data_IF_605491122717
#
_entry.id   IF_605491122717
#
_cell.length_a   1.000
_cell.length_b   1.000
_cell.length_c   1.000
_cell.angle_alpha   90.00
_cell.angle_beta   90.00
_cell.angle_gamma   90.00
#
_symmetry.space_group_name_H-M   'P 1'
#
loop_
_entity.id
_entity.type
_entity.pdbx_description
1 polymer ?
#
# COMPACT_ATOMS: atom_id res chain seq x y z
N UNK A 1 3.00 -0.63 47.72
CA UNK A 1 2.47 -1.11 46.24
C UNK A 1 1.71 -0.24 45.22
N UNK A 2 1.08 0.82 45.83
CA UNK A 2 0.14 1.69 44.85
C UNK A 2 1.22 2.12 43.71
N UNK A 3 2.50 2.52 43.97
CA UNK A 3 3.18 2.98 42.63
C UNK A 3 3.64 2.10 41.68
N UNK A 4 3.71 0.80 41.61
CA UNK A 4 3.96 -0.51 40.89
C UNK A 4 2.88 -0.80 39.75
N UNK A 5 1.75 -0.65 40.61
CA UNK A 5 0.23 -0.91 39.73
C UNK A 5 -0.18 0.14 38.75
N UNK A 6 0.58 1.60 38.48
CA UNK A 6 0.57 2.76 38.39
C UNK A 6 1.69 2.36 36.75
N UNK A 7 2.62 1.72 36.84
CA UNK A 7 4.16 1.80 36.18
C UNK A 7 3.54 0.67 35.53
N UNK A 8 2.71 0.06 35.78
CA UNK A 8 2.14 -1.35 34.74
C UNK A 8 1.07 -1.06 33.92
N UNK A 9 0.46 -0.25 34.84
CA UNK A 9 -0.77 0.38 33.70
C UNK A 9 -0.76 1.35 33.09
N UNK A 10 0.75 2.69 32.94
CA UNK A 10 1.34 3.06 32.15
C UNK A 10 1.60 2.59 30.75
N UNK A 11 2.46 1.37 31.40
CA UNK A 11 3.38 0.48 30.22
C UNK A 11 2.46 -0.55 29.64
N UNK A 12 0.90 -0.82 29.44
CA UNK A 12 0.15 -1.34 28.97
C UNK A 12 -0.70 -0.17 27.86
N UNK A 13 -0.84 0.77 28.14
CA UNK A 13 -1.29 1.77 27.50
C UNK A 13 -0.37 2.42 26.15
N UNK A 14 0.63 2.16 26.60
CA UNK A 14 1.82 2.59 25.57
C UNK A 14 1.91 1.44 24.65
N UNK A 15 1.49 0.09 24.83
CA UNK A 15 1.82 -0.76 23.68
C UNK A 15 0.39 -0.71 22.54
N UNK A 16 -0.32 0.01 23.03
CA UNK A 16 -1.67 0.57 21.90
C UNK A 16 -1.12 1.47 21.25
N UNK A 17 -0.33 2.10 21.00
CA UNK A 17 0.02 3.46 20.00
C UNK A 17 -0.28 2.66 18.98
N UNK A 18 -1.02 2.62 18.44
CA UNK A 18 -1.92 1.76 17.12
C UNK A 18 -0.80 1.85 16.05
N UNK A 19 -0.62 0.34 16.14
CA UNK A 19 0.37 0.01 14.85
C UNK A 19 0.02 0.06 13.97
N UNK A 20 0.76 1.45 12.84
CA UNK A 20 0.53 1.71 11.68
C UNK A 20 0.37 0.81 10.85
N UNK A 21 -0.49 1.15 9.92
CA UNK A 21 -1.40 -0.28 9.07
C UNK A 21 -0.38 0.05 7.84
N UNK A 22 0.29 -0.72 7.41
CA UNK A 22 1.27 -0.96 6.51
C UNK A 22 0.52 -0.23 5.15
N UNK A 23 -0.76 -0.88 5.17
CA UNK A 23 -1.57 -0.52 3.68
C UNK A 23 -1.99 0.96 3.79
N UNK A 24 -2.02 1.74 4.74
CA UNK A 24 -2.12 3.01 4.81
C UNK A 24 -1.13 4.08 4.66
N UNK A 25 -0.26 3.19 5.11
CA UNK A 25 1.69 3.87 4.69
C UNK A 25 1.67 3.70 3.11
N UNK A 26 1.25 2.33 2.55
CA UNK A 26 1.22 2.36 1.16
C UNK A 26 0.56 3.17 0.24
N UNK A 27 -0.69 3.60 0.81
CA UNK A 27 -1.08 4.58 0.30
C UNK A 27 -1.37 5.83 0.60
N UNK A 28 -0.34 6.63 1.13
CA UNK A 28 -0.20 7.38 1.41
C UNK A 28 0.06 8.45 0.10
N UNK A 29 -0.80 9.41 0.10
CA UNK A 29 -0.39 10.40 -0.87
C UNK A 29 -0.65 10.05 -2.25
N UNK A 30 -1.27 8.32 -2.43
CA UNK A 30 -1.98 7.74 -3.85
C UNK A 30 -3.24 8.15 -3.96
N UNK A 31 -3.75 7.95 -5.17
CA UNK A 31 -5.42 8.04 -5.57
C UNK A 31 -6.77 7.58 -4.48
N UNK A 32 -7.12 8.04 -4.16
CA UNK A 32 -8.20 7.55 -3.24
C UNK A 32 -9.20 6.22 -3.24
N UNK A 33 -9.20 6.04 -4.88
CA UNK A 33 -10.29 5.26 -6.04
C UNK A 33 -9.07 3.67 -6.31
N UNK A 34 -9.33 2.56 -5.01
CA UNK A 34 -8.86 1.40 -5.19
C UNK A 34 -9.90 0.57 -6.07
N UNK A 35 -8.75 -0.45 -6.20
CA UNK A 35 -9.89 -1.51 -7.30
C UNK A 35 -9.60 -2.72 -6.21
N UNK A 36 -11.20 -3.24 -6.28
CA UNK A 36 -11.22 -4.22 -5.14
C UNK A 36 -10.89 -5.74 -5.02
N UNK A 37 -10.05 -5.85 -6.47
CA UNK A 37 -9.49 -7.21 -6.82
C UNK A 37 -7.69 -6.43 -6.67
N UNK A 38 -7.43 -7.96 -5.72
CA UNK A 38 -5.96 -7.27 -5.17
C UNK A 38 -5.29 -7.28 -6.41
N UNK A 39 -3.70 -7.10 -6.89
CA UNK A 39 -3.30 -7.14 -7.74
C UNK A 39 -2.05 -8.70 -7.71
N UNK A 40 -1.74 -8.92 -8.69
CA UNK A 40 -0.84 -9.75 -8.20
C UNK A 40 0.79 -9.18 -8.14
N UNK A 41 1.60 -9.68 -7.04
CA UNK A 41 2.34 -8.90 -6.87
C UNK A 41 3.81 -8.99 -7.84
N UNK A 42 4.35 -8.37 -8.23
CA UNK A 42 5.50 -8.51 -9.48
C UNK A 42 6.63 -8.42 -8.96
N UNK A 43 7.54 -9.40 -9.52
CA UNK A 43 9.04 -9.22 -9.34
C UNK A 43 9.89 -8.74 -10.52
N UNK A 44 11.08 -8.05 -10.18
CA UNK A 44 11.77 -7.78 -11.04
C UNK A 44 12.21 -8.97 -12.02
N UNK A 45 12.42 -8.98 -13.25
CA UNK A 45 13.03 -10.08 -14.40
C UNK A 45 14.48 -10.11 -13.25
N UNK A 46 14.74 -11.70 -13.01
CA UNK A 46 15.78 -11.60 -11.86
C UNK A 46 16.84 -12.03 -12.61
N UNK A 47 17.35 -11.75 -13.72
CA UNK A 47 18.89 -11.83 -13.93
C UNK A 47 19.57 -10.71 -14.04
N UNK A 48 18.89 -9.55 -13.87
CA UNK A 48 18.68 -7.97 -14.12
C UNK A 48 19.81 -7.40 -12.98
N UNK A 49 19.09 -7.54 -11.31
CA UNK A 49 19.21 -6.86 -10.40
C UNK A 49 20.29 -7.35 -9.12
N UNK A 50 20.71 -8.66 -8.89
CA UNK A 50 20.81 -9.52 -7.89
C UNK A 50 22.27 -8.34 -7.17
N UNK A 51 23.14 -7.93 -7.87
CA UNK A 51 24.78 -7.44 -8.00
C UNK A 51 24.16 -6.02 -7.32
N UNK A 52 23.66 -5.06 -8.72
CA UNK A 52 23.43 -3.70 -7.98
C UNK A 52 22.46 -3.04 -7.20
N UNK A 53 21.35 -4.59 -6.87
CA UNK A 53 20.31 -4.24 -5.93
C UNK A 53 21.11 -4.51 -4.83
N UNK A 54 21.69 -5.53 -4.05
CA UNK A 54 22.33 -5.53 -2.84
C UNK A 54 23.91 -4.81 -2.84
N UNK A 55 24.02 -3.88 -3.54
CA UNK A 55 25.28 -3.41 -3.96
C UNK A 55 24.78 -2.00 -2.56
N UNK A 56 25.93 -1.88 -1.32
CA UNK A 56 26.25 -1.47 -0.33
C UNK A 56 25.29 -1.53 0.72
N UNK A 57 23.79 -2.35 0.61
CA UNK A 57 22.56 -2.72 1.36
C UNK A 57 23.19 -4.06 2.30
N UNK A 58 22.77 -3.51 3.04
CA UNK A 58 23.24 -3.93 4.98
C UNK A 58 22.61 -5.90 4.70
N UNK A 59 23.73 -6.52 5.38
CA UNK A 59 23.08 -8.35 5.27
C UNK A 59 21.93 -8.37 5.51
N UNK A 60 21.13 -7.83 6.64
CA UNK A 60 19.98 -8.38 6.65
C UNK A 60 19.07 -7.67 6.22
N UNK A 61 18.94 -6.59 5.54
CA UNK A 61 18.33 -6.18 4.41
C UNK A 61 17.95 -6.98 3.03
N UNK A 62 19.05 -7.26 2.71
CA UNK A 62 19.33 -8.80 1.52
C UNK A 62 19.26 -9.47 1.50
N UNK A 63 19.12 -10.15 2.97
CA UNK A 63 18.19 -11.63 3.10
C UNK A 63 16.53 -11.17 3.58
N UNK A 64 16.42 -10.01 3.94
CA UNK A 64 14.91 -10.09 4.04
C UNK A 64 14.55 -9.79 2.44
N UNK A 65 14.76 -9.00 1.58
CA UNK A 65 14.20 -9.18 0.24
C UNK A 65 14.34 -10.27 -0.41
N UNK A 66 15.42 -10.84 -0.27
CA UNK A 66 15.73 -11.90 -1.21
C UNK A 66 14.36 -13.39 -0.43
N UNK A 67 14.13 -13.15 0.78
CA UNK A 67 13.08 -13.99 1.38
C UNK A 67 11.69 -13.51 1.02
N UNK A 68 11.40 -12.15 0.63
CA UNK A 68 10.02 -11.41 0.14
C UNK A 68 10.40 -11.98 -1.12
N UNK A 69 11.37 -11.81 -2.08
CA UNK A 69 10.98 -12.34 -3.67
C UNK A 69 10.94 -14.19 -3.67
N UNK A 70 11.35 -14.60 -2.85
CA UNK A 70 11.14 -16.01 -2.24
C UNK A 70 9.70 -16.25 -2.60
N UNK A 71 8.65 -15.90 -1.40
CA UNK A 71 7.64 -16.11 -0.98
C UNK A 71 6.43 -15.31 -2.50
N UNK A 72 7.16 -14.34 -3.20
CA UNK A 72 6.05 -14.21 -4.06
C UNK A 72 5.81 -15.70 -4.82
N UNK A 73 6.84 -16.27 -5.30
CA UNK A 73 6.66 -17.73 -6.09
C UNK A 73 6.01 -18.97 -5.27
N UNK A 74 6.60 -18.71 -3.58
CA UNK A 74 5.77 -19.96 -3.15
C UNK A 74 5.07 -20.16 -2.29
N UNK A 75 4.80 -18.32 -2.23
CA UNK A 75 2.94 -18.22 -1.24
C UNK A 75 2.21 -18.05 -1.87
N UNK A 76 1.01 -19.15 -1.44
CA UNK A 76 -0.60 -18.92 -1.87
C UNK A 76 -1.21 -17.96 -0.90
N UNK A 77 -0.87 -16.61 -2.25
CA UNK A 77 -1.19 -15.25 -1.71
C UNK A 77 -3.00 -15.36 -2.19
N UNK A 78 -3.32 -14.79 -0.76
CA UNK A 78 -4.94 -14.64 -0.80
C UNK A 78 -5.44 -13.27 -1.91
N UNK A 79 -6.41 -13.88 -2.78
CA UNK A 79 -6.91 -12.77 -3.58
C UNK A 79 -8.19 -12.75 -3.46
N UNK A 80 -8.33 -13.02 -2.16
CA UNK A 80 -9.90 -12.45 -1.70
C UNK A 80 -9.94 -10.74 -2.27
N UNK A 81 -11.61 -10.43 -2.31
CA UNK A 81 -11.15 -8.65 -2.45
C UNK A 81 -11.22 -8.24 -1.45
N UNK A 82 -10.88 -6.97 -1.49
CA UNK A 82 -10.40 -5.85 -0.65
C UNK A 82 -11.72 -5.16 -0.06
N UNK A 83 -11.31 -4.99 0.90
CA UNK A 83 -13.32 -4.52 1.79
C UNK A 83 -12.92 -3.03 1.60
N UNK A 84 -13.91 -1.95 2.46
CA UNK A 84 -13.69 -0.82 2.84
C UNK A 84 -13.53 -0.76 4.03
N UNK A 85 -13.72 -1.49 5.07
CA UNK A 85 -13.19 -1.91 6.03
C UNK A 85 -11.62 -2.12 6.12
N UNK A 86 -11.02 -2.58 5.28
CA UNK A 86 -9.30 -3.19 5.14
C UNK A 86 -9.20 -1.86 4.72
N UNK A 87 -9.48 -0.69 3.50
CA UNK A 87 -9.10 0.28 3.00
C UNK A 87 -9.58 1.89 3.74
N UNK A 88 -9.29 1.45 4.94
CA UNK A 88 -9.66 3.05 5.75
C UNK A 88 -9.43 4.53 4.09
N UNK A 89 -10.33 4.92 4.87
CA UNK A 89 -10.24 6.39 3.54
C UNK A 89 -9.81 5.95 2.08
N UNK A 90 -10.41 4.58 1.52
CA UNK A 90 -10.45 4.52 0.05
C UNK A 90 -12.19 4.62 -0.70
N UNK A 91 -12.51 4.22 -1.35
CA UNK A 91 -13.05 4.12 -2.16
C UNK A 91 -12.93 2.70 -2.96
N UNK A 92 -13.57 1.46 -2.93
CA UNK A 92 -13.48 0.48 -3.23
C UNK A 92 -14.34 0.45 -4.06
N UNK A 93 -13.46 0.15 -5.63
CA UNK A 93 -14.65 -0.14 -6.71
C UNK A 93 -14.43 -1.54 -7.43
N UNK A 94 -15.29 -1.95 -8.15
CA UNK A 94 -15.51 -2.95 -8.50
C UNK A 94 -15.49 -2.85 -10.22
N UNK A 95 -15.50 -3.95 -11.35
CA UNK A 95 -14.87 -3.52 -12.68
C UNK A 95 -16.60 -2.61 -13.58
N UNK A 96 -16.76 -1.94 -13.70
CA UNK A 96 -17.82 -1.34 -14.67
C UNK A 96 -18.87 -0.77 -13.83
N UNK A 97 -18.59 -0.22 -12.31
CA UNK A 97 -19.40 0.17 -11.68
C UNK A 97 -18.66 1.60 -11.71
N UNK A 98 -20.13 2.74 -11.77
CA UNK A 98 -19.51 4.15 -11.62
C UNK A 98 -19.60 5.00 -9.80
N UNK A 99 -18.34 5.70 -9.60
CA UNK A 99 -19.13 6.35 -8.60
C UNK A 99 -19.78 6.97 -8.02
N UNK A 100 -20.31 7.68 -7.22
CA UNK A 100 -21.53 8.28 -7.10
C UNK A 100 -20.51 10.03 -6.42
N UNK A 101 -20.58 10.64 -7.77
CA UNK A 101 -19.77 11.93 -7.37
C UNK A 101 -20.08 12.73 -5.96
N UNK A 102 -21.83 12.67 -5.86
CA UNK A 102 -22.25 13.61 -4.46
C UNK A 102 -21.89 13.12 -3.36
N UNK A 103 -22.34 11.96 -2.96
CA UNK A 103 -21.57 11.20 -2.35
C UNK A 103 -20.38 11.36 -1.65
N UNK A 104 -19.63 11.05 -2.56
CA UNK A 104 -18.08 11.20 -1.88
C UNK A 104 -17.52 12.52 -1.94
N UNK A 105 -17.91 13.37 -2.46
CA UNK A 105 -17.74 14.86 -2.50
C UNK A 105 -17.84 15.56 -0.91
N UNK A 106 -19.00 14.86 -0.25
CA UNK A 106 -19.87 15.15 1.03
C UNK A 106 -18.54 14.72 2.05
N UNK A 107 -17.89 13.44 1.63
CA UNK A 107 -17.11 12.88 2.37
C UNK A 107 -15.44 13.62 2.49
N UNK A 108 -15.44 14.57 1.50
CA UNK A 108 -14.23 15.62 1.36
C UNK A 108 -14.68 17.10 1.70
N UNK A 109 -15.12 17.29 2.42
CA UNK A 109 -16.15 19.09 2.91
C UNK A 109 -14.96 19.63 3.56
N UNK A 110 -14.51 18.89 4.22
CA UNK A 110 -13.39 19.94 5.30
C UNK A 110 -11.78 19.54 4.84
N UNK A 111 -11.79 19.22 3.09
CA UNK A 111 -9.85 19.11 3.19
C UNK A 111 -9.93 20.58 2.17
N UNK A 112 -8.94 20.70 1.77
CA UNK A 112 -8.62 21.53 1.02
C UNK A 112 -9.38 21.73 -0.76
N UNK A 113 -9.12 22.83 -0.85
CA UNK A 113 -10.78 22.72 -2.23
C UNK A 113 -9.30 22.36 -3.45
N UNK A 114 -8.28 21.99 -3.52
CA UNK A 114 -7.45 21.21 -4.24
C UNK A 114 -7.20 19.96 -4.43
N UNK A 115 -6.96 19.92 -3.27
CA UNK A 115 -7.41 18.06 -3.13
C UNK A 115 -8.91 17.80 -3.44
N UNK A 116 -9.74 18.71 -2.89
CA UNK A 116 -11.27 18.26 -3.75
C UNK A 116 -11.20 18.23 -5.15
N UNK A 117 -10.65 19.48 -5.90
CA UNK A 117 -10.69 19.68 -7.19
C UNK A 117 -9.80 18.36 -7.74
N UNK A 118 -8.37 17.58 -7.68
CA UNK A 118 -8.19 16.58 -7.95
C UNK A 118 -9.08 15.56 -8.01
N UNK A 119 -9.81 15.64 -6.29
CA UNK A 119 -10.15 13.63 -6.39
C UNK A 119 -11.48 14.15 -6.81
N UNK A 120 -12.49 15.18 -7.49
CA UNK A 120 -13.36 15.39 -8.72
C UNK A 120 -12.85 14.99 -9.92
N UNK A 121 -11.86 15.32 -10.47
CA UNK A 121 -10.99 15.15 -11.59
C UNK A 121 -10.74 13.56 -11.80
N UNK A 122 -10.28 12.49 -10.67
CA UNK A 122 -9.85 11.61 -10.46
C UNK A 122 -11.87 10.75 -11.00
N UNK A 123 -12.82 11.00 -9.89
CA UNK A 123 -14.25 10.42 -9.61
C UNK A 123 -14.30 10.64 -11.65
N UNK A 124 -14.56 11.60 -11.97
CA UNK A 124 -15.02 12.04 -13.73
C UNK A 124 -14.61 11.39 -14.40
N UNK A 125 -13.10 11.24 -14.26
CA UNK A 125 -12.36 10.11 -15.20
C UNK A 125 -12.63 8.94 -15.55
N UNK A 126 -12.72 8.46 -14.24
CA UNK A 126 -13.32 6.82 -13.66
C UNK A 126 -14.48 6.94 -14.27
N UNK A 127 -15.58 7.25 -14.17
CA UNK A 127 -16.34 7.35 -14.34
C UNK A 127 -17.11 7.20 -16.38
N UNK A 128 -16.33 8.21 -16.90
CA UNK A 128 -16.52 8.44 -18.09
C UNK A 128 -15.72 7.64 -18.93
N UNK A 129 -14.75 6.91 -18.98
CA UNK A 129 -13.93 6.31 -19.73
C UNK A 129 -12.44 5.79 -19.42
N UNK A 130 -12.25 4.54 -19.74
CA UNK A 130 -11.15 3.68 -19.20
C UNK A 130 -9.24 3.93 -19.76
N UNK A 131 -9.65 5.33 -21.17
CA UNK A 131 -8.91 5.98 -21.82
C UNK A 131 -8.01 6.90 -20.59
N UNK A 132 -9.12 7.41 -19.53
CA UNK A 132 -8.60 8.30 -18.82
C UNK A 132 -7.89 8.06 -17.36
N UNK A 133 -7.60 6.76 -17.20
CA UNK A 133 -7.67 6.43 -16.31
C UNK A 133 -5.67 6.20 -15.95
N UNK A 134 -5.41 7.73 -16.12
CA UNK A 134 -3.50 7.88 -16.01
C UNK A 134 -3.28 7.00 -14.36
N UNK A 135 -3.95 7.57 -13.32
CA UNK A 135 -3.41 7.40 -12.01
C UNK A 135 -4.63 6.21 -10.51
N UNK A 136 -5.39 6.06 -11.54
CA UNK A 136 -6.60 5.61 -10.77
C UNK A 136 -7.83 4.72 -12.09
N UNK A 137 -7.70 3.65 -10.97
CA UNK A 137 -8.19 2.75 -9.85
C UNK A 137 -6.62 2.30 -9.30
N UNK A 138 -6.39 2.27 -8.62
CA UNK A 138 -5.08 1.80 -7.94
C UNK A 138 -5.38 -0.04 -8.03
N UNK A 139 -4.47 -0.73 -8.64
CA UNK A 139 -4.92 -2.04 -7.97
C UNK A 139 -3.50 -2.66 -7.35
N UNK A 140 -3.67 -3.02 -5.73
CA UNK A 140 -2.58 -3.42 -4.75
C UNK A 140 -2.55 -4.41 -4.57
N UNK A 141 -1.34 -5.14 -4.11
CA UNK A 141 -1.71 -6.93 -3.77
C UNK A 141 -1.42 -6.67 -2.27
N UNK A 142 -2.11 -7.95 -1.95
CA UNK A 142 -1.75 -8.26 -0.44
C UNK A 142 -0.22 -7.87 0.24
N UNK A 143 0.05 -7.26 1.48
CA UNK A 143 1.22 -6.88 1.88
C UNK A 143 1.85 -8.80 1.68
N UNK A 144 3.11 -8.60 1.65
CA UNK A 144 3.79 -10.11 2.03
C UNK A 144 5.18 -9.06 2.80
N UNK A 145 5.05 -10.06 4.28
CA UNK A 145 5.90 -9.65 5.23
C UNK A 145 7.21 -10.55 5.24
N UNK A 146 8.21 -10.16 5.76
CA UNK A 146 9.10 -11.02 6.02
C UNK A 146 9.27 -11.91 7.32
N UNK A 147 9.70 -12.87 6.90
CA UNK A 147 9.89 -13.82 8.56
C UNK A 147 10.05 -12.92 9.93
N UNK A 148 10.80 -12.21 10.09
CA UNK A 148 11.54 -11.50 10.75
C UNK A 148 10.55 -9.92 10.86
N UNK A 149 9.53 -9.95 10.19
CA UNK A 149 8.51 -8.83 10.10
C UNK A 149 9.28 -7.41 10.38
N UNK A 150 10.24 -7.34 9.89
CA UNK A 150 10.95 -6.36 9.74
C UNK A 150 11.04 -5.71 8.21
N UNK A 151 10.25 -6.08 7.23
CA UNK A 151 10.23 -5.64 5.92
C UNK A 151 8.70 -6.51 5.44
N UNK A 152 8.30 -5.60 4.33
CA UNK A 152 6.83 -5.80 3.61
C UNK A 152 7.32 -5.87 1.85
N UNK A 153 6.65 -6.46 1.19
CA UNK A 153 6.55 -6.06 -0.22
C UNK A 153 5.21 -5.82 -0.73
N UNK A 154 5.14 -4.49 -1.12
CA UNK A 154 3.24 -4.44 -2.01
C UNK A 154 3.80 -3.72 -3.53
N UNK A 155 2.88 -4.64 -4.65
CA UNK A 155 2.83 -4.28 -5.73
C UNK A 155 1.58 -3.25 -5.88
N UNK A 156 1.91 -1.90 -6.51
CA UNK A 156 0.84 -0.86 -6.94
C UNK A 156 1.04 -0.98 -8.33
N UNK A 157 -0.32 -1.07 -8.89
CA UNK A 157 -0.48 -0.46 -10.28
C UNK A 157 -1.07 0.67 -10.42
N UNK A 158 -1.15 1.62 -11.23
CA UNK A 158 -1.64 2.89 -11.28
C UNK A 158 -2.65 3.15 -12.86
N UNK A 159 -3.63 2.48 -12.28
CA UNK A 159 -4.65 2.50 -14.22
C UNK A 159 -4.43 2.09 -15.01
N UNK A 160 -3.59 3.08 -15.79
CA UNK A 160 -3.09 2.39 -17.36
C UNK A 160 -1.54 3.24 -17.35
N UNK A 161 -1.28 3.84 -15.85
CA UNK A 161 0.34 4.77 -16.32
C UNK A 161 1.43 3.92 -15.98
N UNK A 162 1.06 2.55 -15.55
CA UNK A 162 2.05 1.65 -14.97
C UNK A 162 1.99 1.23 -13.50
N UNK A 163 3.41 1.12 -12.98
CA UNK A 163 3.07 0.20 -11.49
C UNK A 163 4.46 0.56 -10.82
N UNK A 164 4.60 -0.01 -9.87
CA UNK A 164 5.84 -0.42 -8.91
C UNK A 164 5.78 -1.45 -7.51
N UNK A 165 7.23 -2.18 -7.47
CA UNK A 165 6.79 -3.39 -6.55
C UNK A 165 7.73 -2.51 -5.25
N UNK A 166 7.39 -2.27 -4.38
CA UNK A 166 7.45 -0.99 -3.50
C UNK A 166 7.64 -1.98 -1.85
N UNK A 167 9.08 -1.89 -1.39
CA UNK A 167 9.73 -2.11 -0.39
C UNK A 167 9.46 -1.28 1.17
N UNK A 168 8.67 -2.08 1.92
CA UNK A 168 8.71 -0.66 3.35
C UNK A 168 9.60 -1.92 4.59
N UNK A 169 9.71 -0.56 4.95
CA UNK A 169 10.67 -1.47 6.70
C UNK A 169 9.87 -1.11 8.00
N UNK A 170 10.46 -1.31 8.51
CA UNK A 170 9.99 -1.57 10.12
C UNK A 170 11.53 -0.90 10.86
N UNK A 171 10.99 0.26 11.30
CA UNK A 171 12.13 1.56 11.84
C UNK A 171 11.42 1.98 13.04
N UNK A 172 11.73 2.31 14.31
CA UNK A 172 11.17 2.19 15.39
C UNK A 172 9.87 1.82 15.81
N UNK A 173 9.30 0.78 15.29
CA UNK A 173 8.02 0.43 15.45
C UNK A 173 6.97 1.30 14.39
N UNK A 174 7.60 1.58 13.78
CA UNK A 174 6.58 2.40 12.10
C UNK A 174 7.27 1.61 11.19
N UNK A 175 6.56 1.40 9.96
CA UNK A 175 6.57 0.96 8.81
C UNK A 175 6.51 2.25 7.78
N UNK A 176 7.52 2.57 7.06
CA UNK A 176 8.35 3.90 6.12
C UNK A 176 8.96 3.16 4.92
N UNK A 177 8.53 3.95 3.85
CA UNK A 177 8.73 3.31 2.35
C UNK A 177 10.42 3.24 2.41
N UNK A 178 10.74 2.40 2.05
CA UNK A 178 12.79 1.86 2.07
C UNK A 178 13.25 2.18 0.47
N UNK A 179 12.37 1.70 -0.45
CA UNK A 179 12.65 1.64 -1.96
C UNK A 179 11.61 0.88 -3.09
N UNK A 180 11.61 0.63 -3.92
CA UNK A 180 11.07 -0.03 -4.86
C UNK A 180 12.26 -1.23 -5.47
N UNK A 181 11.44 -2.45 -5.58
CA UNK A 181 12.04 -3.55 -6.46
C UNK A 181 12.33 -3.37 -7.88
N UNK A 182 11.46 -2.93 -8.21
CA UNK A 182 10.70 -3.04 -9.61
C UNK A 182 10.29 -1.49 -10.06
N UNK A 183 10.05 -0.96 -11.18
CA UNK A 183 9.13 0.36 -11.64
C UNK A 183 8.76 0.03 -13.09
N UNK A 184 7.67 0.55 -13.49
CA UNK A 184 7.50 0.09 -14.80
C UNK A 184 6.29 1.51 -15.25
N UNK A 185 5.99 1.36 -16.37
CA UNK A 185 5.06 2.49 -17.29
C UNK A 185 4.38 1.68 -18.60
N UNK A 186 3.40 1.93 -18.72
CA UNK A 186 2.82 1.30 -19.86
C UNK A 186 2.84 2.61 -21.07
#
# INVERSE_FOLDING_TARGET
MKNILLIILISVFATELSAQNIIEVALAEKSLIVYEKPAKPKLPFSILYEKEFFNGKNKSDSLNVRELMSKVDTLDIDYSKWTENELKNRIVVSKGKKIDLKKEMLKMSDKPKAEQKKFKKEIKGFNNNKSGWRNYPLSISRPIISNDRKMALITIIRGNSGGSTELYKMENGKWEYFEHLERWAY
#
